data_IF_788484897022
#
_entry.id   IF_788484897022
#
_cell.length_a   1.000
_cell.length_b   1.000
_cell.length_c   1.000
_cell.angle_alpha   90.00
_cell.angle_beta   90.00
_cell.angle_gamma   90.00
#
_symmetry.space_group_name_H-M   'P 1'
#
loop_
_entity.id
_entity.type
_entity.pdbx_description
1 polymer ?
#
# COMPACT_ATOMS: atom_id res chain seq x y z
N UNK A 1 -4.72 8.71 -22.77
CA UNK A 1 -5.36 10.04 -20.86
C UNK A 1 -3.63 9.45 -20.57
N UNK A 2 -3.04 11.18 -20.28
CA UNK A 2 -1.79 11.12 -19.40
C UNK A 2 -1.90 12.32 -18.40
N UNK A 3 -1.08 11.59 -17.33
CA UNK A 3 -1.48 12.59 -16.05
C UNK A 3 -0.22 12.96 -15.92
N UNK A 4 -0.26 14.42 -15.03
CA UNK A 4 1.12 14.98 -14.96
C UNK A 4 1.02 15.34 -13.13
N UNK A 5 1.85 14.42 -12.64
CA UNK A 5 2.12 14.13 -11.35
C UNK A 5 2.90 14.59 -10.48
N UNK A 6 2.77 15.15 -9.51
CA UNK A 6 4.17 15.07 -8.50
C UNK A 6 4.81 14.04 -8.16
N UNK A 7 6.25 13.61 -8.38
CA UNK A 7 6.64 11.91 -7.82
C UNK A 7 6.03 12.04 -6.37
N UNK A 8 5.83 12.89 -5.32
CA UNK A 8 5.53 12.22 -4.45
C UNK A 8 3.80 11.40 -4.50
N UNK A 9 3.08 11.73 -5.23
CA UNK A 9 1.91 11.18 -5.46
C UNK A 9 1.90 9.49 -5.99
N UNK A 10 3.29 9.04 -6.47
CA UNK A 10 3.82 8.58 -7.12
C UNK A 10 4.33 6.98 -6.42
N UNK A 11 4.22 5.67 -6.07
CA UNK A 11 4.62 4.76 -5.10
C UNK A 11 4.99 3.98 -6.24
N UNK A 12 6.45 3.36 -6.53
CA UNK A 12 6.70 2.15 -7.68
C UNK A 12 6.35 0.89 -7.07
N UNK A 13 5.82 0.15 -7.52
CA UNK A 13 5.36 -1.28 -7.86
C UNK A 13 6.95 -2.32 -7.23
N UNK A 14 7.01 -2.44 -6.53
CA UNK A 14 7.99 -3.71 -6.48
C UNK A 14 8.24 -4.36 -7.75
N UNK A 15 9.52 -4.51 -7.79
CA UNK A 15 10.44 -5.30 -9.06
C UNK A 15 10.27 -6.59 -9.00
N UNK A 16 10.63 -6.85 -7.86
CA UNK A 16 10.87 -8.25 -7.41
C UNK A 16 10.06 -9.20 -6.06
N UNK A 17 10.11 -10.59 -5.78
CA UNK A 17 9.65 -11.00 -4.86
C UNK A 17 10.27 -10.94 -3.86
N UNK A 18 10.05 -11.14 -2.42
CA UNK A 18 10.31 -11.03 -1.68
C UNK A 18 10.61 -12.87 -1.28
N UNK A 19 11.86 -13.72 -1.23
CA UNK A 19 11.43 -15.00 0.09
C UNK A 19 11.06 -15.01 0.90
N UNK A 20 10.35 -14.99 1.54
CA UNK A 20 9.93 -15.47 3.25
C UNK A 20 11.31 -16.32 4.11
N UNK A 21 11.91 -17.03 3.27
CA UNK A 21 13.02 -17.87 4.30
C UNK A 21 14.15 -16.99 4.20
N UNK A 22 14.29 -16.28 3.43
CA UNK A 22 15.78 -15.47 2.89
C UNK A 22 15.92 -13.96 3.20
N UNK A 23 14.43 -13.88 3.01
CA UNK A 23 14.48 -11.87 3.04
C UNK A 23 12.95 -11.88 4.04
N UNK A 24 12.69 -12.58 4.85
CA UNK A 24 11.47 -12.05 6.09
C UNK A 24 11.25 -10.54 6.55
N UNK A 25 12.25 -9.93 6.31
CA UNK A 25 12.57 -8.38 6.38
C UNK A 25 11.75 -7.96 5.65
N UNK A 26 11.33 -8.24 4.24
CA UNK A 26 11.12 -7.38 3.17
C UNK A 26 9.15 -7.70 3.09
N UNK A 27 9.21 -8.66 3.60
CA UNK A 27 7.62 -8.89 3.71
C UNK A 27 6.58 -8.36 5.39
N UNK A 28 5.57 -7.68 4.08
CA UNK A 28 4.64 -6.94 5.74
C UNK A 28 4.23 -8.21 6.46
N UNK A 29 4.59 -7.22 7.78
CA UNK A 29 3.68 -8.74 8.84
C UNK A 29 2.38 -8.52 9.53
N UNK A 30 1.50 -9.47 9.46
CA UNK A 30 0.32 -9.36 10.09
C UNK A 30 -0.29 -8.44 10.86
N UNK A 31 -1.55 -8.03 10.54
CA UNK A 31 -1.85 -6.83 10.75
C UNK A 31 -1.05 -5.34 10.62
N UNK A 32 -0.54 -5.36 9.85
CA UNK A 32 0.22 -4.26 9.11
C UNK A 32 -0.76 -3.74 8.13
N UNK A 33 -1.19 -2.06 7.97
CA UNK A 33 -1.79 -1.87 7.02
C UNK A 33 -1.03 -1.23 5.86
N UNK A 34 -1.83 -1.98 4.79
CA UNK A 34 -0.71 -1.91 3.41
C UNK A 34 -2.42 -0.71 2.29
N UNK A 35 -1.45 -0.89 1.20
CA UNK A 35 -2.88 -0.63 -0.19
C UNK A 35 -1.92 -1.80 -0.97
N UNK A 36 -3.70 -2.39 -1.23
CA UNK A 36 -3.31 -3.38 -2.48
C UNK A 36 -4.10 -3.27 -3.48
N UNK A 37 -4.02 -4.08 -4.76
CA UNK A 37 -4.56 -3.94 -6.07
C UNK A 37 -5.78 -4.88 -5.73
N UNK A 38 -7.17 -4.08 -5.71
CA UNK A 38 -8.44 -4.85 -5.67
C UNK A 38 -8.52 -6.15 -6.75
N UNK A 39 -9.89 -7.44 -6.57
CA UNK A 39 -9.35 -8.15 -7.54
C UNK A 39 -9.80 -7.87 -9.12
N UNK A 40 -9.57 -7.88 -10.12
CA UNK A 40 -10.61 -7.78 -11.42
C UNK A 40 -10.33 -6.09 -11.24
N UNK A 41 -9.32 -5.66 -10.66
CA UNK A 41 -9.54 -3.50 -10.72
C UNK A 41 -7.71 -3.35 -11.15
N UNK A 42 -8.20 -2.21 -11.95
CA UNK A 42 -7.04 -1.44 -11.79
C UNK A 42 -6.55 -0.29 -10.53
N UNK A 43 -7.41 -0.16 -9.57
CA UNK A 43 -7.27 0.65 -8.20
C UNK A 43 -6.50 -0.15 -7.11
N UNK A 44 -5.77 0.35 -5.93
CA UNK A 44 -5.00 0.43 -5.04
C UNK A 44 -5.86 0.76 -3.81
N UNK A 45 -6.45 -0.05 -2.63
CA UNK A 45 -7.20 0.07 -1.61
C UNK A 45 -6.54 -0.12 -0.21
N UNK A 46 -7.05 0.18 0.72
CA UNK A 46 -6.54 0.51 2.00
C UNK A 46 -7.03 -1.23 2.48
N UNK A 47 -5.92 -2.05 2.93
CA UNK A 47 -6.11 -3.25 3.40
C UNK A 47 -5.43 -3.73 4.84
N UNK A 48 -5.71 -4.67 5.46
CA UNK A 48 -4.84 -5.44 6.33
C UNK A 48 -4.18 -6.81 6.06
N UNK A 49 -2.86 -6.83 6.20
CA UNK A 49 -2.45 -8.50 6.73
C UNK A 49 -3.03 -9.06 7.27
N UNK A 50 -3.96 -10.16 6.99
CA UNK A 50 -4.29 -11.31 7.36
C UNK A 50 -3.14 -12.55 7.74
N UNK A 51 -2.79 -13.02 6.52
CA UNK A 51 -1.45 -13.98 6.66
C UNK A 51 -0.22 -13.37 5.74
N UNK A 52 0.51 -13.71 5.88
CA UNK A 52 1.75 -13.34 4.99
C UNK A 52 2.05 -14.40 4.45
N UNK A 53 3.15 -14.47 3.19
CA UNK A 53 3.21 -15.77 2.63
C UNK A 53 4.19 -16.58 3.07
N UNK A 54 4.18 -18.14 3.27
CA UNK A 54 5.34 -18.79 3.80
C UNK A 54 6.43 -19.30 2.68
N UNK A 55 5.78 -19.63 1.58
CA UNK A 55 6.81 -19.63 0.73
C UNK A 55 7.34 -18.93 -0.38
N UNK A 56 7.98 -18.90 -1.43
CA UNK A 56 8.36 -18.22 -2.49
C UNK A 56 7.23 -17.89 -3.53
N UNK A 57 6.06 -18.87 -3.83
CA UNK A 57 4.89 -18.84 -4.44
C UNK A 57 3.51 -18.10 -3.50
N UNK A 58 3.61 -18.19 -2.39
CA UNK A 58 2.42 -17.80 -1.96
C UNK A 58 2.40 -16.19 -2.18
N UNK A 59 0.86 -15.99 -1.49
CA UNK A 59 0.29 -14.71 -1.67
C UNK A 59 0.14 -14.41 -0.36
N UNK A 60 -0.31 -12.80 -0.06
CA UNK A 60 -0.46 -12.34 1.13
C UNK A 60 -2.16 -12.45 1.10
N UNK A 61 -2.43 -12.78 2.22
CA UNK A 61 -4.04 -12.74 2.80
C UNK A 61 -4.75 -11.12 3.30
N UNK A 62 -5.35 -10.91 2.91
CA UNK A 62 -5.52 -9.50 3.04
C UNK A 62 -7.16 -9.12 3.09
N UNK A 63 -7.43 -8.23 4.40
CA UNK A 63 -8.96 -7.32 4.34
C UNK A 63 -8.90 -6.33 4.23
N UNK A 64 -9.76 -6.30 2.85
CA UNK A 64 -10.00 -4.61 2.46
C UNK A 64 -11.07 -4.00 3.29
N UNK A 65 -10.84 -2.77 3.65
CA UNK A 65 -11.99 -1.81 4.11
C UNK A 65 -12.70 -2.28 3.09
N UNK A 66 -14.34 -2.32 3.63
CA UNK A 66 -15.00 -2.12 3.06
C UNK A 66 -16.27 -1.60 3.32
N UNK A 67 -16.97 -0.41 3.44
CA UNK A 67 -17.98 -0.45 4.03
C UNK A 67 -19.78 -1.12 3.99
N UNK A 68 -19.20 -1.77 2.83
CA UNK A 68 -20.44 -2.31 2.89
C UNK A 68 -20.84 -3.94 3.69
N UNK A 69 -19.62 -4.35 4.20
CA UNK A 69 -19.62 -5.12 5.24
C UNK A 69 -19.83 -4.67 6.29
N UNK A 70 -20.48 -5.25 7.69
CA UNK A 70 -20.74 -5.13 8.78
C UNK A 70 -19.77 -4.49 10.11
N UNK A 71 -18.64 -5.92 9.53
CA UNK A 71 -17.28 -5.36 9.99
C UNK A 71 -16.30 -4.17 9.75
N UNK A 72 -16.98 -3.68 8.51
CA UNK A 72 -15.62 -2.78 7.99
C UNK A 72 -15.14 -3.21 7.27
N UNK A 73 -14.91 -4.62 6.64
CA UNK A 73 -13.84 -5.13 6.03
C UNK A 73 -14.47 -6.46 5.04
N UNK A 74 -14.03 -6.59 3.70
CA UNK A 74 -14.27 -7.78 2.85
C UNK A 74 -13.72 -8.76 3.59
N UNK A 75 -14.62 -10.05 2.94
CA UNK A 75 -13.68 -11.31 3.33
C UNK A 75 -11.98 -11.48 3.00
N UNK A 76 -11.57 -12.28 3.08
CA UNK A 76 -10.01 -12.46 3.21
C UNK A 76 -9.80 -12.88 1.69
N UNK A 77 -8.82 -12.18 1.21
CA UNK A 77 -7.88 -12.15 -0.30
C UNK A 77 -7.06 -11.88 -0.54
N UNK A 78 -6.66 -13.78 -1.07
CA UNK A 78 -5.20 -13.49 -1.90
C UNK A 78 -4.67 -12.77 -2.61
N UNK A 79 -3.48 -11.63 -2.51
CA UNK A 79 -3.04 -10.67 -3.50
C UNK A 79 -1.82 -11.06 -3.32
N UNK A 80 -1.29 -11.23 -4.91
CA UNK A 80 0.33 -11.27 -5.29
C UNK A 80 1.36 -9.89 -4.75
N UNK A 81 2.29 -10.20 -3.63
CA UNK A 81 3.22 -9.43 -3.33
C UNK A 81 3.46 -8.19 -4.30
N UNK A 82 3.57 -7.77 -5.83
CA UNK A 82 4.06 -7.11 -6.72
C UNK A 82 2.91 -5.54 -6.47
N UNK A 83 1.80 -6.52 -5.87
CA UNK A 83 0.65 -5.39 -5.61
C UNK A 83 0.19 -4.93 -4.60
N UNK A 84 1.00 -5.33 -3.31
CA UNK A 84 1.19 -4.91 -1.92
C UNK A 84 2.11 -3.92 -2.11
N UNK A 85 1.65 -2.61 -1.29
CA UNK A 85 2.89 -1.57 -1.27
C UNK A 85 2.33 -1.33 -0.08
N UNK A 86 3.51 -0.35 0.59
CA UNK A 86 3.48 0.37 1.70
C UNK A 86 2.61 1.95 1.72
N UNK A 87 1.22 1.95 2.84
CA UNK A 87 0.27 2.53 2.80
C UNK A 87 1.10 3.84 3.32
N UNK A 88 1.27 4.75 2.92
CA UNK A 88 1.75 6.20 3.52
C UNK A 88 0.51 6.79 4.53
N UNK A 89 1.83 7.12 5.33
CA UNK A 89 1.16 8.02 6.77
C UNK A 89 0.61 8.95 6.48
N UNK A 90 -1.04 8.96 7.10
CA UNK A 90 -1.43 10.29 7.01
C UNK A 90 -1.03 11.28 7.23
N UNK A 91 -0.16 11.63 8.15
CA UNK A 91 0.18 12.54 8.78
C UNK A 91 1.76 13.02 7.89
N UNK A 92 2.37 12.27 7.25
CA UNK A 92 3.46 13.09 6.20
C UNK A 92 2.91 13.68 5.55
N UNK A 93 2.13 12.95 4.69
CA UNK A 93 1.14 14.01 3.46
C UNK A 93 1.17 14.96 3.51
N UNK A 94 0.20 15.72 4.44
CA UNK A 94 -0.05 16.86 5.04
C UNK A 94 0.89 17.96 5.49
N UNK A 95 1.60 17.07 6.55
CA UNK A 95 3.26 17.96 7.00
C UNK A 95 3.76 18.60 5.68
N UNK A 96 4.39 17.79 4.74
CA UNK A 96 5.06 18.11 3.81
C UNK A 96 4.79 19.18 3.18
N UNK A 97 3.35 18.63 2.84
CA UNK A 97 2.72 20.26 1.84
C UNK A 97 2.20 21.36 2.33
N UNK A 98 2.47 21.25 3.77
CA UNK A 98 2.41 22.61 4.16
C UNK A 98 3.53 23.43 4.13
N UNK A 99 4.79 22.36 5.08
CA UNK A 99 6.06 22.76 4.64
C UNK A 99 6.30 23.56 3.41
N UNK A 100 6.26 23.51 2.67
CA UNK A 100 6.75 23.16 1.04
C UNK A 100 5.83 24.55 0.47
N UNK A 101 4.32 25.07 1.13
CA UNK A 101 3.98 26.00 0.44
C UNK A 101 4.39 27.20 1.35
N UNK A 102 4.78 26.81 2.38
CA UNK A 102 5.01 28.32 3.20
C UNK A 102 6.56 28.60 2.83
N UNK A 103 7.48 27.74 2.16
CA UNK A 103 8.79 28.40 1.49
C UNK A 103 8.81 28.65 0.29
N UNK A 104 7.74 28.71 -0.50
CA UNK A 104 7.55 29.53 -2.29
C UNK A 104 6.84 30.52 -1.85
N UNK A 105 6.27 30.79 -0.47
CA UNK A 105 5.60 32.18 -0.51
C UNK A 105 7.02 33.96 0.53
N UNK A 106 8.06 33.10 0.66
CA UNK A 106 9.60 33.73 1.03
C UNK A 106 10.55 34.06 0.27
N UNK A 107 10.29 34.97 -1.08
CA UNK A 107 10.60 35.85 -1.81
C UNK A 107 10.35 36.72 -1.98
N UNK A 108 10.82 37.83 -1.20
CA UNK A 108 10.30 39.12 -1.58
C UNK A 108 11.86 39.62 -1.79
#
# INVERSE_FOLDING_TARGET
MRYSLSRFKVIPLPKWKANPITNPEAIFNKGATVLALYPQTTCFYKAIVDEIPIHIHDEYSLYFEDSSYPEGYAPAIKIPQRYVIQCPDKEAMTSKHLDRSKKRGKKL
#
